data_IF_030798965726
#
_entry.id   IF_030798965726
#
_cell.length_a   1.000
_cell.length_b   1.000
_cell.length_c   1.000
_cell.angle_alpha   90.00
_cell.angle_beta   90.00
_cell.angle_gamma   90.00
#
_symmetry.space_group_name_H-M   'P 1'
#
loop_
_entity.id
_entity.type
_entity.pdbx_description
1 polymer ?
#
# COMPACT_ATOMS: atom_id res chain seq x y z
N UNK A 1 9.13 -9.09 6.32
CA UNK A 1 8.51 -9.81 7.45
C UNK A 1 7.67 -10.73 7.13
N UNK A 2 7.32 -12.24 7.93
CA UNK A 2 6.42 -13.12 8.34
C UNK A 2 5.08 -12.58 7.62
N UNK A 3 4.01 -12.56 6.89
CA UNK A 3 2.87 -12.31 6.69
C UNK A 3 2.10 -13.40 6.00
N UNK A 4 0.63 -13.08 6.09
CA UNK A 4 -0.41 -13.80 5.65
C UNK A 4 -1.35 -13.31 4.66
N UNK A 5 -0.78 -13.63 3.34
CA UNK A 5 -1.78 -13.00 2.23
C UNK A 5 -2.83 -13.11 1.95
N UNK A 6 -3.59 -14.30 2.50
CA UNK A 6 -5.34 -14.21 2.91
C UNK A 6 -5.47 -13.28 3.51
N UNK A 7 -4.80 -13.10 4.99
CA UNK A 7 -5.40 -12.38 5.77
C UNK A 7 -5.36 -11.05 5.41
N UNK A 8 -4.14 -10.97 4.62
CA UNK A 8 -3.72 -9.20 4.02
C UNK A 8 -5.37 -8.81 2.99
N UNK A 9 -5.58 -9.59 2.05
CA UNK A 9 -6.46 -9.32 1.47
C UNK A 9 -7.65 -9.35 2.12
N UNK A 10 -7.92 -10.01 3.02
CA UNK A 10 -9.23 -9.71 3.67
C UNK A 10 -9.18 -8.52 4.86
N UNK A 11 -8.06 -7.60 4.69
CA UNK A 11 -8.05 -6.38 5.37
C UNK A 11 -7.59 -5.55 4.34
N UNK A 12 -7.12 -5.73 2.87
CA UNK A 12 -7.59 -4.49 1.83
C UNK A 12 -8.58 -4.35 1.27
N UNK A 13 -9.56 -5.76 1.41
CA UNK A 13 -10.88 -5.28 0.79
C UNK A 13 -11.89 -5.40 1.91
N UNK A 14 -11.59 -5.20 2.69
CA UNK A 14 -12.33 -5.04 3.82
C UNK A 14 -12.12 -3.94 4.73
N UNK A 15 -11.90 -3.57 5.71
CA UNK A 15 -11.42 -2.13 6.69
C UNK A 15 -10.48 -1.71 6.82
N UNK A 16 -9.60 -2.07 5.86
CA UNK A 16 -8.69 -1.24 5.04
C UNK A 16 -9.03 -0.41 3.95
N UNK A 17 -10.62 -1.14 3.11
CA UNK A 17 -10.99 -0.07 2.19
C UNK A 17 -9.71 -0.12 0.84
N UNK A 18 -8.87 -0.60 1.09
CA UNK A 18 -7.35 -0.22 0.17
C UNK A 18 -8.22 -0.47 -1.55
N UNK A 19 -8.78 -1.12 -1.63
CA UNK A 19 -9.37 -1.91 -3.35
C UNK A 19 -10.13 -0.41 -3.56
N UNK A 20 -10.81 0.73 -2.49
CA UNK A 20 -11.69 1.63 -3.03
C UNK A 20 -10.36 2.87 -3.90
N UNK A 21 -9.59 2.70 -3.42
CA UNK A 21 -8.04 3.77 -4.57
C UNK A 21 -7.67 2.92 -5.11
N UNK A 22 -6.83 1.44 -4.62
CA UNK A 22 -5.46 0.88 -5.20
C UNK A 22 -6.49 0.08 -6.66
N UNK A 23 -7.76 -0.23 -6.36
CA UNK A 23 -8.41 -1.26 -6.81
C UNK A 23 -7.89 -2.46 -6.60
N UNK A 24 -9.10 -3.56 -7.15
CA UNK A 24 -8.72 -5.06 -6.16
C UNK A 24 -7.93 -5.87 -6.68
N UNK A 25 -6.81 -5.48 -8.03
CA UNK A 25 -6.03 -6.02 -8.57
C UNK A 25 -4.72 -5.41 -8.56
N UNK A 26 -4.86 -4.29 -7.30
CA UNK A 26 -3.49 -3.30 -6.91
C UNK A 26 -3.30 -2.10 -8.65
N UNK A 27 -4.21 -1.89 -9.46
CA UNK A 27 -3.79 -0.96 -10.59
C UNK A 27 -3.73 0.67 -10.21
N UNK A 28 -4.06 0.76 -9.14
CA UNK A 28 -3.83 2.49 -8.78
C UNK A 28 -5.41 2.92 -9.87
N UNK A 29 -6.78 1.68 -10.02
CA UNK A 29 -7.44 2.19 -11.08
C UNK A 29 -9.19 2.05 -9.82
N UNK A 30 -8.54 1.99 -8.49
CA UNK A 30 -10.33 1.97 -7.89
C UNK A 30 -10.72 3.21 -7.98
N UNK A 31 -12.30 2.88 -7.77
CA UNK A 31 -13.36 4.09 -8.05
C UNK A 31 -13.01 5.51 -7.54
N UNK A 32 -12.29 5.55 -6.26
CA UNK A 32 -11.81 6.68 -5.84
C UNK A 32 -10.71 7.13 -6.58
N UNK A 33 -9.78 6.21 -7.22
CA UNK A 33 -8.58 7.06 -7.94
C UNK A 33 -9.14 7.98 -9.26
N UNK A 34 -9.98 8.29 -9.93
CA UNK A 34 -10.17 8.96 -10.69
C UNK A 34 -10.48 10.15 -9.92
N UNK A 35 -10.30 10.67 -8.86
CA UNK A 35 -10.38 11.95 -7.88
C UNK A 35 -9.15 12.16 -7.41
N UNK A 36 -8.00 11.36 -7.77
CA UNK A 36 -7.07 11.59 -6.66
C UNK A 36 -5.70 11.83 -7.88
N UNK A 37 -4.98 12.82 -7.47
CA UNK A 37 -4.17 13.77 -8.14
C UNK A 37 -2.46 13.56 -7.18
N UNK A 38 -1.87 12.88 -7.37
CA UNK A 38 -1.51 12.05 -8.05
C UNK A 38 -2.14 10.94 -8.13
N UNK A 39 -2.52 9.61 -9.14
CA UNK A 39 -3.39 8.83 -9.01
C UNK A 39 -2.52 7.54 -8.29
N UNK A 40 -3.03 6.79 -7.29
CA UNK A 40 -2.11 5.71 -6.44
C UNK A 40 -1.28 4.82 -7.24
N UNK A 41 -0.21 4.55 -6.80
CA UNK A 41 0.67 3.47 -7.42
C UNK A 41 0.29 2.40 -7.72
N UNK A 42 0.40 1.74 -8.97
CA UNK A 42 -0.05 0.48 -9.77
C UNK A 42 1.17 -0.92 -8.69
N UNK A 43 0.71 -1.53 -8.13
CA UNK A 43 1.69 -2.57 -7.69
C UNK A 43 2.15 -3.38 -8.71
N UNK A 44 0.50 -3.67 -9.46
CA UNK A 44 1.17 -4.75 -10.47
C UNK A 44 2.19 -4.36 -11.61
N UNK A 45 2.26 -2.38 -11.41
CA UNK A 45 3.55 -2.42 -12.49
C UNK A 45 4.91 -2.48 -11.59
N UNK A 46 4.95 -2.61 -10.28
CA UNK A 46 6.02 -2.32 -9.64
C UNK A 46 6.70 -1.10 -9.30
N UNK A 47 5.55 -0.03 -9.17
CA UNK A 47 6.10 1.30 -9.10
C UNK A 47 5.72 1.87 -7.89
N UNK A 48 6.72 0.91 -7.24
CA UNK A 48 7.38 1.51 -5.61
C UNK A 48 8.43 2.43 -5.60
N UNK A 49 8.24 3.89 -5.68
CA UNK A 49 9.27 4.58 -5.93
C UNK A 49 9.74 5.81 -4.35
N UNK A 50 8.52 4.64 -3.69
CA UNK A 50 9.21 5.53 -2.17
C UNK A 50 10.12 5.02 -1.48
N UNK A 51 11.37 5.92 -0.57
CA UNK A 51 12.41 5.40 -0.49
C UNK A 51 12.16 6.20 1.07
N UNK A 52 11.45 5.37 1.95
CA UNK A 52 11.09 5.58 3.30
C UNK A 52 12.16 5.61 4.84
N UNK A 53 12.82 4.94 4.70
CA UNK A 53 13.90 4.85 5.94
C UNK A 53 15.38 4.91 5.24
N UNK A 54 15.74 6.21 4.07
CA UNK A 54 16.67 6.27 3.46
C UNK A 54 17.92 5.13 3.05
N UNK A 55 17.68 4.24 3.06
CA UNK A 55 18.51 3.14 2.62
C UNK A 55 19.13 3.02 1.15
N UNK A 56 18.33 4.07 0.28
CA UNK A 56 18.90 4.37 -0.84
C UNK A 56 18.27 3.04 -2.45
N UNK A 57 17.28 2.11 -1.49
CA UNK A 57 16.13 1.11 -1.65
C UNK A 57 14.76 1.42 -2.04
N UNK A 58 13.86 1.12 -3.37
CA UNK A 58 12.26 1.85 -3.00
C UNK A 58 11.83 0.85 -3.29
N UNK A 59 10.65 0.64 -2.16
CA UNK A 59 9.57 -0.58 -2.69
C UNK A 59 10.14 -1.77 -1.73
N UNK A 60 11.13 -1.86 -0.42
CA UNK A 60 10.90 -2.95 -0.36
C UNK A 60 10.07 -2.89 1.29
N UNK A 61 9.77 -3.93 2.08
CA UNK A 61 9.48 -4.11 2.98
C UNK A 61 8.92 -3.05 4.12
N UNK A 62 9.71 -2.50 4.45
CA UNK A 62 9.99 -1.64 5.20
C UNK A 62 9.07 -0.06 4.53
N UNK A 63 9.70 -0.05 3.38
CA UNK A 63 8.55 1.23 2.71
C UNK A 63 7.49 0.79 2.76
N UNK A 64 6.71 -0.34 2.15
CA UNK A 64 5.00 -0.68 1.92
C UNK A 64 4.63 -0.18 3.58
N UNK A 65 5.30 -1.08 4.59
CA UNK A 65 4.83 -0.86 5.89
C UNK A 65 5.14 0.47 6.61
N UNK A 66 5.74 1.36 6.28
CA UNK A 66 5.80 2.82 6.51
C UNK A 66 4.97 3.59 5.71
N UNK A 67 4.39 3.28 4.44
CA UNK A 67 3.68 4.13 3.55
C UNK A 67 2.29 4.04 4.31
N UNK A 68 2.33 2.45 4.29
CA UNK A 68 0.69 1.96 4.89
C UNK A 68 0.37 2.40 6.36
N UNK A 69 1.46 2.99 7.16
CA UNK A 69 1.20 3.09 8.51
C UNK A 69 1.08 4.75 8.62
N UNK A 70 2.13 5.45 8.15
CA UNK A 70 1.71 6.99 7.74
C UNK A 70 1.13 7.67 7.00
N UNK A 71 1.25 7.15 5.76
CA UNK A 71 0.19 7.36 4.78
C UNK A 71 1.32 7.92 3.16
N UNK A 72 1.16 8.07 2.24
CA UNK A 72 2.10 8.18 1.08
C UNK A 72 2.40 9.69 1.37
N UNK A 73 1.57 10.91 1.87
CA UNK A 73 2.34 12.19 1.25
C UNK A 73 3.08 12.58 2.45
N UNK A 74 3.78 11.83 3.38
CA UNK A 74 4.77 12.04 4.25
C UNK A 74 6.08 11.83 3.36
N UNK A 75 6.15 10.83 2.57
CA UNK A 75 6.94 10.65 1.36
C UNK A 75 7.04 10.68 0.19
N UNK A 76 6.62 11.88 0.10
CA UNK A 76 6.40 12.40 -1.47
C UNK A 76 5.56 11.58 -2.24
N UNK A 77 4.59 10.63 -1.73
CA UNK A 77 3.56 9.78 -2.43
C UNK A 77 2.21 11.12 -2.73
N UNK A 78 1.13 10.39 -2.98
CA UNK A 78 -0.47 10.88 -2.79
C UNK A 78 -0.84 11.21 -1.50
N UNK A 79 -0.67 12.99 -0.86
CA UNK A 79 -1.14 13.11 0.27
C UNK A 79 -2.41 12.50 1.20
N UNK A 80 -3.35 12.36 -0.30
CA UNK A 80 -5.00 11.47 -0.07
C UNK A 80 -4.95 10.04 0.38
N UNK A 81 -3.57 9.65 0.58
CA UNK A 81 -3.39 8.40 0.97
C UNK A 81 -3.18 8.48 2.44
N UNK A 82 -4.30 7.82 3.30
CA UNK A 82 -4.22 7.98 4.86
C UNK A 82 -3.22 7.06 4.90
N UNK A 83 -2.76 7.79 6.34
CA UNK A 83 -1.98 6.23 7.34
C UNK A 83 -2.81 5.91 8.26
N UNK A 84 -2.67 4.41 8.40
CA UNK A 84 -3.29 3.42 9.06
C UNK A 84 -2.03 3.37 10.63
N UNK A 85 -2.33 3.99 11.12
CA UNK A 85 -2.14 4.19 12.64
C UNK A 85 -2.75 3.17 13.33
N UNK A 86 -3.68 2.90 13.36
CA UNK A 86 -5.08 1.83 13.82
C UNK A 86 -4.70 0.72 13.61
N UNK A 87 -3.83 -0.27 12.42
CA UNK A 87 -3.16 -1.35 12.10
C UNK A 87 -2.29 -1.92 13.24
N UNK A 88 -2.31 -3.05 13.88
CA UNK A 88 -1.27 -3.79 14.17
C UNK A 88 -0.02 -4.17 12.97
N UNK A 89 0.90 -3.88 13.73
CA UNK A 89 2.38 -4.79 13.06
C UNK A 89 2.27 -5.86 12.28
N UNK A 90 1.19 -6.72 12.50
CA UNK A 90 1.07 -7.92 12.11
C UNK A 90 -0.11 -7.72 10.98
N UNK A 91 -1.19 -6.62 11.13
CA UNK A 91 -1.75 -6.80 10.36
C UNK A 91 -1.47 -5.61 8.77
N UNK A 92 -0.26 -5.12 8.79
CA UNK A 92 0.62 -4.30 8.07
C UNK A 92 1.30 -5.35 7.07
N UNK A 93 1.62 -6.22 8.41
CA UNK A 93 2.89 -7.88 7.26
C UNK A 93 1.62 -8.04 6.77
N UNK A 94 0.73 -8.45 6.82
CA UNK A 94 -0.02 -9.51 6.10
C UNK A 94 -0.96 -8.87 5.18
N UNK A 95 -1.03 -7.15 4.96
CA UNK A 95 -0.55 -6.32 3.65
C UNK A 95 0.17 -6.26 2.58
N UNK A 96 1.63 -6.48 3.72
CA UNK A 96 2.53 -6.03 2.68
C UNK A 96 2.56 -7.43 1.95
N UNK A 97 2.08 -8.53 2.66
CA UNK A 97 2.51 -10.25 2.14
C UNK A 97 1.38 -10.03 0.97
N UNK A 98 0.15 -9.41 1.16
CA UNK A 98 -1.23 -9.47 -0.09
C UNK A 98 -0.02 -8.74 -0.76
N UNK A 99 0.40 -7.52 -1.05
CA UNK A 99 0.63 -6.38 -2.09
C UNK A 99 1.75 -7.29 -2.92
N UNK A 100 2.88 -7.75 -1.97
CA UNK A 100 3.47 -8.61 -2.89
C UNK A 100 3.09 -9.95 -4.04
N UNK A 101 1.66 -10.21 -3.66
CA UNK A 101 0.88 -10.88 -4.83
C UNK A 101 0.61 -10.37 -5.77
N UNK A 102 0.26 -8.97 -5.88
CA UNK A 102 -0.29 -8.25 -6.84
C UNK A 102 0.93 -7.92 -8.17
N UNK A 103 1.68 -8.07 -7.30
CA UNK A 103 2.76 -7.71 -9.05
C UNK A 103 2.77 -8.94 -9.79
N UNK A 104 2.70 -8.59 -11.15
CA UNK A 104 3.16 -9.70 -11.86
C UNK A 104 4.45 -9.65 -12.43
#
# INVERSE_FOLDING_TARGET
>A
MAGDAAAGKAIYDGKGACASCHGPAGAGDGLAAAALNPKPASFAAGAFRLDTDGDGQTGTDTDLANVIKNGGGKYGGNPAMPGRADFSDAEIANLVAYIHTLKK
#
